data_IF_643733744036
#
_entry.id   IF_643733744036
#
_cell.length_a   1.000
_cell.length_b   1.000
_cell.length_c   1.000
_cell.angle_alpha   90.00
_cell.angle_beta   90.00
_cell.angle_gamma   90.00
#
_symmetry.space_group_name_H-M   'P 1'
#
loop_
_entity.id
_entity.type
_entity.pdbx_description
1 polymer ?
#
# COMPACT_ATOMS: atom_id res chain seq x y z
N UNK A 1 14.51 -10.64 -23.79
CA UNK A 1 15.23 -9.69 -22.72
C UNK A 1 13.94 -8.55 -22.64
N UNK A 2 14.13 -8.36 -21.28
CA UNK A 2 13.20 -6.46 -20.87
C UNK A 2 11.86 -7.15 -19.48
N UNK A 3 11.57 -7.72 -19.12
CA UNK A 3 10.54 -8.14 -18.10
C UNK A 3 10.94 -7.38 -16.47
N UNK A 4 11.65 -6.82 -16.54
CA UNK A 4 12.71 -5.98 -15.75
C UNK A 4 11.88 -4.24 -15.86
N UNK A 5 11.66 -3.69 -16.54
CA UNK A 5 11.70 -2.55 -16.51
C UNK A 5 9.93 -1.91 -15.89
N UNK A 6 8.97 -3.54 -16.37
CA UNK A 6 7.87 -2.81 -15.53
C UNK A 6 7.99 -2.25 -13.68
N UNK A 7 9.11 -3.17 -13.34
CA UNK A 7 8.88 -3.21 -12.01
C UNK A 7 9.64 -1.83 -11.20
N UNK A 8 10.32 -0.83 -12.19
CA UNK A 8 10.81 0.45 -11.42
C UNK A 8 10.07 1.26 -11.01
N UNK A 9 8.64 1.22 -12.01
CA UNK A 9 8.32 2.57 -12.11
C UNK A 9 7.04 2.26 -11.00
N UNK A 10 6.51 1.13 -10.53
CA UNK A 10 5.51 1.19 -9.23
C UNK A 10 6.09 1.29 -7.77
N UNK A 11 7.83 1.82 -8.15
CA UNK A 11 8.24 2.28 -6.96
C UNK A 11 8.39 3.54 -6.74
N UNK A 12 7.94 4.11 -7.70
CA UNK A 12 7.76 6.09 -7.87
C UNK A 12 6.56 6.22 -7.35
N UNK A 13 6.41 6.49 -6.27
CA UNK A 13 5.23 7.17 -5.10
C UNK A 13 4.17 6.53 -5.51
N UNK A 14 3.69 5.55 -4.21
CA UNK A 14 2.36 5.20 -3.93
C UNK A 14 1.60 6.40 -4.26
N UNK A 15 0.55 7.15 -5.70
CA UNK A 15 -0.33 7.55 -5.54
C UNK A 15 -0.86 8.24 -4.69
N UNK A 16 -1.14 9.44 -4.35
CA UNK A 16 -1.58 10.12 -3.17
C UNK A 16 -3.05 8.99 -3.07
N UNK A 17 -3.18 8.52 -4.26
CA UNK A 17 -4.85 7.84 -3.94
C UNK A 17 -4.75 5.93 -3.18
N UNK A 18 -3.24 5.64 -2.89
CA UNK A 18 -3.20 4.26 -2.79
C UNK A 18 -2.63 4.91 -0.74
N UNK A 19 -2.77 5.48 -0.73
CA UNK A 19 -2.68 5.73 1.37
C UNK A 19 -3.21 4.79 1.58
N UNK A 20 -2.90 4.26 2.95
CA UNK A 20 -4.23 3.73 3.92
C UNK A 20 -4.49 4.99 4.48
N UNK A 21 -5.59 4.58 5.67
CA UNK A 21 -5.69 4.87 6.49
C UNK A 21 -4.89 4.57 8.14
N UNK A 22 -4.70 5.05 8.84
CA UNK A 22 -4.23 4.85 9.88
C UNK A 22 -5.21 3.69 10.52
N UNK A 23 -6.71 3.63 10.63
CA UNK A 23 -7.03 2.29 11.17
C UNK A 23 -6.48 1.23 9.75
N UNK A 24 -6.38 1.09 8.66
CA UNK A 24 -6.36 0.03 7.63
C UNK A 24 -4.80 -0.44 8.00
N UNK A 25 -3.80 0.56 8.53
CA UNK A 25 -2.49 0.18 8.87
C UNK A 25 -2.61 -0.23 10.30
N UNK A 26 -2.97 -0.17 11.07
CA UNK A 26 -3.23 -0.74 12.08
C UNK A 26 -4.04 -2.25 12.45
N UNK A 27 -4.56 -2.66 11.30
CA UNK A 27 -4.86 -3.88 10.77
C UNK A 27 -4.11 -4.67 10.17
N UNK A 28 -3.45 -3.94 9.46
CA UNK A 28 -1.98 -4.29 8.83
C UNK A 28 -1.00 -4.70 9.70
N UNK A 29 -0.86 -3.92 10.77
CA UNK A 29 0.43 -4.53 11.48
C UNK A 29 -0.04 -5.80 12.36
N UNK A 30 -1.28 -5.90 13.03
CA UNK A 30 -1.37 -7.08 13.52
C UNK A 30 -0.95 -8.24 12.55
N UNK A 31 -0.96 -8.25 11.21
CA UNK A 31 -0.32 -9.46 10.67
C UNK A 31 1.47 -9.15 10.09
N UNK A 32 1.68 -8.15 10.68
CA UNK A 32 3.40 -7.73 10.35
C UNK A 32 3.76 -8.71 11.84
N UNK A 33 4.37 -9.73 11.15
CA UNK A 33 5.35 -10.82 12.02
C UNK A 33 7.02 -10.07 12.64
N UNK A 34 7.17 -10.85 14.12
CA UNK A 34 8.61 -10.72 14.61
C UNK A 34 9.31 -10.47 13.67
N UNK A 35 9.65 -10.25 12.40
CA UNK A 35 10.78 -10.10 11.35
C UNK A 35 10.50 -8.45 11.13
N UNK A 36 9.25 -7.99 11.28
CA UNK A 36 9.24 -6.18 11.36
C UNK A 36 9.70 -5.22 12.65
N UNK A 37 10.91 -4.89 12.30
CA UNK A 37 11.86 -4.09 13.62
C UNK A 37 10.30 -2.85 13.72
N UNK A 38 10.53 -2.25 14.92
CA UNK A 38 9.76 -0.93 15.03
C UNK A 38 9.97 -0.21 14.67
N UNK A 39 11.30 0.45 14.12
CA UNK A 39 11.94 1.50 12.78
C UNK A 39 11.20 0.70 11.87
N UNK A 40 11.30 -0.16 11.04
CA UNK A 40 10.48 -0.48 10.39
C UNK A 40 8.93 -0.59 10.05
N UNK A 41 8.74 -0.83 10.76
CA UNK A 41 7.03 -0.52 11.10
C UNK A 41 6.80 0.81 10.70
N UNK A 42 7.13 1.56 11.37
CA UNK A 42 7.29 3.75 11.78
C UNK A 42 7.51 3.80 9.95
N UNK A 43 8.26 3.25 9.77
CA UNK A 43 9.14 4.05 8.35
C UNK A 43 7.83 3.77 7.26
N UNK A 44 7.07 2.55 7.55
CA UNK A 44 6.53 2.10 6.52
C UNK A 44 4.99 2.64 6.68
N UNK A 45 4.42 2.93 8.11
CA UNK A 45 3.41 4.00 8.28
C UNK A 45 3.84 5.80 7.53
N UNK A 46 4.90 5.91 8.08
CA UNK A 46 5.54 7.19 7.34
C UNK A 46 5.24 7.39 5.70
N UNK A 47 5.44 6.12 5.02
CA UNK A 47 5.33 6.42 3.34
C UNK A 47 3.74 5.99 3.38
N UNK A 48 3.51 5.05 3.81
CA UNK A 48 1.45 4.25 3.54
C UNK A 48 0.60 5.23 3.68
N UNK A 49 1.06 5.84 5.33
CA UNK A 49 -0.16 6.48 5.99
C UNK A 49 -0.29 8.49 5.58
N UNK A 50 1.21 8.63 6.36
CA UNK A 50 1.51 10.29 5.82
C UNK A 50 1.91 10.77 4.70
N UNK A 51 2.32 9.61 4.23
CA UNK A 51 3.07 9.66 2.08
C UNK A 51 4.23 10.57 2.48
N UNK A 52 5.02 10.51 3.55
CA UNK A 52 6.61 11.10 3.18
C UNK A 52 7.21 10.23 2.16
N UNK A 53 8.14 11.26 2.02
CA UNK A 53 8.69 9.95 0.13
C UNK A 53 9.83 9.13 0.67
N UNK A 54 10.30 8.13 0.14
CA UNK A 54 10.95 6.73 0.51
C UNK A 54 12.67 7.01 0.24
N UNK A 55 12.68 7.80 -0.24
CA UNK A 55 13.84 8.66 -0.47
C UNK A 55 14.35 9.64 1.10
N UNK A 56 13.48 10.17 1.57
CA UNK A 56 13.37 10.50 2.50
C UNK A 56 13.83 10.09 4.13
N UNK A 57 13.10 9.12 4.03
CA UNK A 57 12.55 7.63 4.50
C UNK A 57 14.50 6.95 4.93
N UNK A 58 14.58 7.12 3.49
CA UNK A 58 16.08 6.25 3.38
C UNK A 58 17.20 6.91 3.68
N UNK A 59 17.37 8.10 4.18
CA UNK A 59 18.26 8.92 4.31
C UNK A 59 18.15 8.85 5.95
N UNK A 60 16.92 8.87 6.34
CA UNK A 60 16.78 8.76 7.87
C UNK A 60 17.15 7.61 8.41
N UNK A 61 17.18 6.57 7.73
CA UNK A 61 17.39 5.01 8.15
C UNK A 61 18.45 4.52 8.03
N UNK A 62 19.70 5.76 7.08
CA UNK A 62 20.99 4.75 6.35
C UNK A 62 21.00 4.11 6.20
N UNK A 63 20.10 4.19 5.16
CA UNK A 63 19.74 2.48 4.03
C UNK A 63 19.43 3.37 2.71
N UNK A 64 19.56 2.05 1.40
CA UNK A 64 18.86 2.65 -0.35
C UNK A 64 17.29 2.85 0.07
N UNK A 65 17.25 3.56 -0.79
CA UNK A 65 16.08 4.04 -1.26
C UNK A 65 15.29 2.78 -1.99
N UNK A 66 16.28 1.61 -2.49
CA UNK A 66 15.45 0.34 -2.98
C UNK A 66 15.32 -0.67 -1.88
N UNK A 67 16.00 -0.39 -0.57
CA UNK A 67 15.42 -1.29 0.41
C UNK A 67 14.12 -0.87 1.22
N UNK A 68 13.75 0.65 1.01
CA UNK A 68 12.81 1.14 1.78
C UNK A 68 11.49 0.90 0.24
N UNK A 69 12.01 0.72 -0.54
CA UNK A 69 10.69 0.40 -2.20
C UNK A 69 10.29 -1.18 -1.32
N UNK A 70 11.18 -1.79 -1.11
CA UNK A 70 11.48 -3.33 -0.90
C UNK A 70 10.30 -4.11 -0.24
N UNK A 71 10.77 -2.81 1.66
CA UNK A 71 9.93 -2.84 2.34
C UNK A 71 8.74 -2.23 2.60
N UNK A 72 8.55 -1.18 1.61
CA UNK A 72 7.04 -0.48 1.36
C UNK A 72 5.94 -1.68 0.76
N UNK A 73 6.80 -2.31 -0.59
CA UNK A 73 6.15 -3.34 -1.18
C UNK A 73 5.84 -4.40 -0.09
N UNK A 74 6.54 -5.37 0.22
CA UNK A 74 6.29 -6.07 1.58
C UNK A 74 4.86 -5.83 2.21
N UNK A 75 5.11 -4.52 2.61
CA UNK A 75 3.51 -4.14 3.57
C UNK A 75 2.41 -3.93 2.67
N UNK A 76 2.67 -3.50 1.38
CA UNK A 76 1.51 -3.70 0.74
C UNK A 76 0.94 -4.65 0.23
N UNK A 77 1.72 -5.64 -0.41
CA UNK A 77 1.14 -7.16 -0.50
C UNK A 77 0.74 -7.84 0.49
N UNK A 78 1.21 -7.26 1.97
CA UNK A 78 0.01 -8.17 3.20
C UNK A 78 -0.88 -7.69 3.30
N UNK A 79 -1.00 -6.36 3.27
CA UNK A 79 -2.30 -5.63 3.51
C UNK A 79 -3.47 -6.15 2.18
N UNK A 80 -2.94 -6.48 0.72
CA UNK A 80 -3.77 -7.53 -0.01
C UNK A 80 -4.23 -8.44 0.63
N UNK A 81 -3.12 -8.89 1.35
CA UNK A 81 -3.44 -10.76 1.55
C UNK A 81 -4.39 -10.32 3.11
N UNK A 82 -4.11 -9.15 3.96
CA UNK A 82 -5.36 -9.47 5.48
C UNK A 82 -5.67 -7.93 5.52
N UNK A 83 -5.74 -7.24 4.74
CA UNK A 83 -6.92 -6.07 5.12
C UNK A 83 -8.27 -6.47 5.09
N UNK A 84 -8.92 -5.74 5.81
CA UNK A 84 -10.38 -5.55 5.97
C UNK A 84 -11.18 -5.08 5.67
N UNK A 85 -11.79 -5.23 4.98
CA UNK A 85 -12.71 -4.50 4.15
C UNK A 85 -13.31 -3.16 5.04
N UNK A 86 -13.81 -2.11 4.36
CA UNK A 86 -14.46 -0.99 5.60
C UNK A 86 -16.00 -1.41 5.70
N UNK A 87 -15.96 -0.83 6.68
CA UNK A 87 -17.31 -1.27 7.29
C UNK A 87 -18.64 -0.75 6.20
N UNK A 88 -19.28 -1.53 5.92
CA UNK A 88 -20.51 -2.01 4.89
C UNK A 88 -19.74 -2.23 3.79
N UNK A 89 -18.65 -2.67 3.07
CA UNK A 89 -18.24 -3.33 2.25
C UNK A 89 -17.97 -4.68 2.22
N UNK A 90 -17.87 -5.51 1.06
CA UNK A 90 -18.20 -6.59 0.87
C UNK A 90 -17.05 -7.16 -0.18
N UNK A 91 -16.14 -7.91 0.65
CA UNK A 91 -14.85 -8.78 -0.68
C UNK A 91 -15.51 -10.44 -1.37
N UNK A 92 -15.35 -9.83 -2.91
CA UNK A 92 -15.87 -10.65 -4.10
C UNK A 92 -14.92 -11.06 -4.41
N UNK A 93 -14.91 -12.70 -5.23
CA UNK A 93 -13.86 -13.15 -5.80
C UNK A 93 -14.80 -13.49 -7.13
N UNK A 94 -13.97 -13.02 -8.11
CA UNK A 94 -14.57 -13.45 -9.52
C UNK A 94 -13.40 -13.50 -10.50
N UNK A 95 -13.57 -14.73 -11.25
CA UNK A 95 -12.96 -14.65 -12.71
C UNK A 95 -13.17 -13.90 -13.43
N UNK A 96 -12.65 -12.83 -14.13
CA UNK A 96 -13.24 -12.03 -15.24
C UNK A 96 -11.84 -12.02 -16.18
N UNK A 97 -12.89 -11.76 -17.46
CA UNK A 97 -12.18 -10.79 -18.61
C UNK A 97 -11.00 -9.44 -18.32
N UNK A 98 -9.90 -9.23 -18.64
CA UNK A 98 -8.95 -8.25 -18.35
C UNK A 98 -9.63 -7.19 -18.00
N UNK A 99 -10.38 -6.56 -19.24
CA UNK A 99 -10.72 -5.53 -19.70
C UNK A 99 -12.12 -5.13 -18.62
N UNK A 100 -12.25 -6.06 -17.87
CA UNK A 100 -13.56 -5.98 -16.66
C UNK A 100 -12.84 -5.86 -15.59
N UNK A 101 -12.02 -6.84 -15.21
CA UNK A 101 -11.03 -6.79 -14.08
C UNK A 101 -11.01 -5.59 -13.95
N UNK A 102 -10.12 -4.41 -14.79
CA UNK A 102 -9.68 -3.01 -15.01
C UNK A 102 -10.54 -1.88 -14.30
N UNK A 103 -12.01 -2.12 -14.72
CA UNK A 103 -13.13 -1.53 -14.34
C UNK A 103 -13.31 -1.92 -12.66
N UNK A 104 -13.57 -3.27 -12.51
CA UNK A 104 -13.47 -3.02 -10.90
C UNK A 104 -12.76 -2.54 -10.16
N UNK A 105 -11.26 -2.76 -10.48
CA UNK A 105 -10.21 -1.76 -9.67
C UNK A 105 -10.13 -0.83 -10.25
N UNK A 106 -10.86 0.13 -10.62
CA UNK A 106 -11.33 1.59 -11.13
C UNK A 106 -12.14 1.66 -9.93
N UNK A 107 -13.39 1.06 -9.88
CA UNK A 107 -15.00 1.12 -8.85
C UNK A 107 -13.92 1.40 -7.61
N UNK A 108 -13.09 0.57 -6.73
CA UNK A 108 -12.50 0.23 -5.72
C UNK A 108 -12.62 0.78 -5.53
N UNK A 109 -10.66 1.61 -6.77
CA UNK A 109 -10.25 2.91 -6.09
C UNK A 109 -10.82 3.94 -5.87
N UNK A 110 -11.66 4.53 -6.86
CA UNK A 110 -12.67 5.50 -6.53
C UNK A 110 -13.78 5.25 -5.25
N UNK A 111 -13.97 4.40 -4.75
CA UNK A 111 -15.01 4.21 -3.52
C UNK A 111 -14.15 4.42 -2.35
N UNK A 112 -12.59 4.15 -2.20
CA UNK A 112 -11.98 4.40 -0.92
C UNK A 112 -11.45 5.71 -0.83
N UNK A 113 -11.20 6.66 -2.73
CA UNK A 113 -10.89 7.93 -2.37
C UNK A 113 -12.20 8.72 -1.95
N UNK A 114 -13.50 8.45 -1.82
CA UNK A 114 -14.28 8.86 -1.67
C UNK A 114 -14.87 8.69 0.02
N UNK A 115 -14.18 7.62 0.38
CA UNK A 115 -14.36 7.40 1.58
C UNK A 115 -13.21 8.25 2.27
N UNK A 116 -11.96 8.67 2.05
CA UNK A 116 -11.02 9.22 2.63
C UNK A 116 -11.49 11.04 2.74
N UNK A 117 -12.28 11.38 1.54
CA UNK A 117 -12.77 12.75 1.63
C UNK A 117 -13.94 12.74 2.72
N UNK A 118 -14.91 11.94 2.69
CA UNK A 118 -16.01 12.26 3.49
C UNK A 118 -15.82 12.27 5.11
N UNK A 119 -14.40 11.68 5.53
CA UNK A 119 -14.22 11.87 6.70
C UNK A 119 -13.61 13.08 7.63
N UNK A 120 -13.66 15.06 6.78
CA UNK A 120 -13.35 15.94 7.16
C UNK A 120 -14.02 16.41 7.51
#
# INVERSE_FOLDING_TARGET
MGVSDLWLDRGKAMRRKERLTPQDFDTLKAHMGSRWKPANIEAVRQVMVEGRKQKDIAADLGVTEKAVSQMVKKAYDLHQEHGTAPEGWVTVFATLPPDLAEHVRHMEQTARANLSRGKQ
#
